data_IF_566346837790
#
_entry.id   IF_566346837790
#
_cell.length_a   1.000
_cell.length_b   1.000
_cell.length_c   1.000
_cell.angle_alpha   90.00
_cell.angle_beta   90.00
_cell.angle_gamma   90.00
#
_symmetry.space_group_name_H-M   'P 1'
#
loop_
_entity.id
_entity.type
_entity.pdbx_description
1 polymer ?
#
# COMPACT_ATOMS: atom_id res chain seq x y z
N UNK A 1 5.08 4.60 -15.21
CA UNK A 1 3.81 5.06 -14.29
C UNK A 1 4.17 5.09 -13.16
N UNK A 2 3.35 6.35 -12.62
CA UNK A 2 3.40 6.64 -11.42
C UNK A 2 2.39 6.28 -10.17
N UNK A 3 2.83 5.61 -9.35
CA UNK A 3 1.69 4.56 -8.12
C UNK A 3 1.25 6.06 -7.75
N UNK A 4 -0.51 6.03 -6.81
CA UNK A 4 -0.89 6.33 -6.10
C UNK A 4 -1.03 5.90 -4.54
N UNK A 5 0.25 6.68 -4.46
CA UNK A 5 0.81 6.37 -3.24
C UNK A 5 -0.38 6.54 -1.92
N UNK A 6 -1.13 6.98 -1.74
CA UNK A 6 -2.23 7.66 -1.02
C UNK A 6 -2.74 6.37 -1.12
N UNK A 7 -3.69 5.66 -2.01
CA UNK A 7 -3.97 4.27 -1.90
C UNK A 7 -3.28 3.22 -1.50
N UNK A 8 -1.52 3.27 -1.92
CA UNK A 8 -0.90 2.14 -1.32
C UNK A 8 -0.95 2.66 -0.27
N UNK A 9 -0.87 3.35 0.65
CA UNK A 9 -0.96 3.89 2.25
C UNK A 9 -1.92 3.42 2.51
N UNK A 10 -2.97 3.51 2.05
CA UNK A 10 -4.52 3.05 2.71
C UNK A 10 -4.64 1.59 2.39
N UNK A 11 -4.16 0.76 2.04
CA UNK A 11 -3.57 -0.98 1.76
C UNK A 11 -2.83 -1.12 2.87
N UNK A 12 -1.74 -0.53 3.25
CA UNK A 12 -0.62 -1.04 3.87
C UNK A 12 -1.45 -1.05 5.39
N UNK A 13 -2.26 0.15 5.69
CA UNK A 13 -2.77 0.57 6.94
C UNK A 13 -3.70 -0.64 7.34
N UNK A 14 -4.49 -0.79 6.71
CA UNK A 14 -5.54 -1.67 6.80
C UNK A 14 -4.97 -3.41 6.57
N UNK A 15 -3.72 -3.72 6.01
CA UNK A 15 -2.72 -4.73 6.01
C UNK A 15 -2.23 -4.93 7.94
N UNK A 16 -1.99 -3.74 8.51
CA UNK A 16 -1.68 -3.30 9.77
C UNK A 16 -2.64 -3.53 10.74
N UNK A 17 -3.84 -3.12 10.22
CA UNK A 17 -5.08 -3.92 11.60
C UNK A 17 -5.08 -5.34 12.07
N UNK A 18 -5.16 -5.21 12.95
CA UNK A 18 -5.41 -6.58 13.87
C UNK A 18 -6.76 -7.12 13.32
N UNK A 19 -7.50 -8.38 13.06
CA UNK A 19 -8.47 -8.38 13.31
C UNK A 19 -8.77 -10.11 12.24
N UNK A 20 -9.45 -10.72 11.78
CA UNK A 20 -9.91 -12.01 11.23
C UNK A 20 -10.80 -11.84 9.85
N UNK A 21 -11.01 -10.17 9.66
CA UNK A 21 -11.86 -9.55 8.44
C UNK A 21 -10.92 -10.08 7.01
N UNK A 22 -11.29 -10.15 6.39
CA UNK A 22 -11.37 -10.49 4.81
C UNK A 22 -10.27 -9.11 4.42
N UNK A 23 -9.67 -9.20 3.44
CA UNK A 23 -8.87 -7.69 3.05
C UNK A 23 -9.32 -7.49 1.89
N UNK A 24 -9.86 -6.67 1.39
CA UNK A 24 -10.97 -6.08 0.14
C UNK A 24 -10.56 -4.82 -0.30
N UNK A 25 -9.19 -4.55 -1.45
CA UNK A 25 -8.59 -3.40 -1.66
C UNK A 25 -9.78 -3.10 -2.31
N UNK A 26 -10.96 -3.25 -2.91
CA UNK A 26 -12.29 -2.81 -3.88
C UNK A 26 -12.74 -2.06 -2.96
N UNK A 27 -13.00 -2.31 -1.90
CA UNK A 27 -13.65 -1.72 -0.62
C UNK A 27 -12.96 -0.47 -0.09
N UNK A 28 -11.61 -0.75 -0.27
CA UNK A 28 -10.69 0.48 0.61
C UNK A 28 -10.63 1.25 -0.54
N UNK A 29 -10.49 0.92 -1.89
CA UNK A 29 -10.58 1.75 -3.09
C UNK A 29 -12.06 2.93 -3.03
N UNK A 30 -13.02 2.38 -3.11
CA UNK A 30 -14.59 2.83 -2.66
C UNK A 30 -14.32 4.48 -1.43
N UNK A 31 -13.33 3.72 -0.29
CA UNK A 31 -13.60 4.40 0.76
C UNK A 31 -12.62 5.21 0.91
N UNK A 32 -11.58 5.49 0.02
CA UNK A 32 -10.32 6.40 -0.65
C UNK A 32 -10.95 7.35 -1.23
N UNK A 33 -12.02 6.63 -2.23
CA UNK A 33 -12.49 7.80 -3.39
C UNK A 33 -13.64 9.41 -2.85
N UNK A 34 -14.00 8.06 -1.63
CA UNK A 34 -15.47 9.38 -1.23
C UNK A 34 -14.98 9.95 -0.08
N UNK A 35 -13.84 9.47 0.79
CA UNK A 35 -12.98 10.50 1.50
C UNK A 35 -12.13 11.47 0.52
N UNK A 36 -11.59 11.42 -0.54
CA UNK A 36 -11.19 12.51 -1.46
C UNK A 36 -12.41 13.00 -2.17
N UNK A 37 -13.27 12.96 -2.39
CA UNK A 37 -14.52 13.67 -2.89
C UNK A 37 -14.96 14.88 -1.53
N UNK A 38 -15.07 14.13 -0.09
CA UNK A 38 -15.59 15.02 1.12
C UNK A 38 -13.87 15.81 1.39
N UNK A 39 -13.15 15.59 1.00
CA UNK A 39 -11.70 16.35 1.30
C UNK A 39 -11.97 17.53 -0.42
N UNK A 40 -12.89 17.48 -0.99
CA UNK A 40 -13.42 18.59 -2.10
C UNK A 40 -12.28 18.27 -3.24
N UNK A 41 -11.62 17.22 -3.07
CA UNK A 41 -10.37 16.39 -4.10
C UNK A 41 -11.72 16.08 -5.64
N UNK A 42 -11.07 16.28 -6.72
CA UNK A 42 -11.76 15.94 -7.42
C UNK A 42 -11.78 13.97 -7.87
N UNK A 43 -13.14 13.53 -7.62
CA UNK A 43 -13.70 11.93 -7.56
C UNK A 43 -13.22 11.22 -8.98
N UNK A 44 -11.63 10.55 -8.67
CA UNK A 44 -11.07 9.96 -9.39
C UNK A 44 -12.46 8.41 -9.78
N UNK A 45 -11.74 8.27 -10.84
CA UNK A 45 -12.84 7.08 -11.80
C UNK A 45 -13.02 5.53 -10.69
N UNK A 46 -13.89 5.48 -10.20
CA UNK A 46 -14.09 4.84 -9.09
C UNK A 46 -13.52 2.96 -9.85
N UNK A 47 -13.86 2.90 -10.92
CA UNK A 47 -13.78 1.48 -11.23
C UNK A 47 -11.98 1.01 -12.02
N UNK A 48 -11.37 2.22 -11.94
CA UNK A 48 -9.94 2.82 -12.73
C UNK A 48 -9.28 2.42 -11.18
N UNK A 49 -9.35 3.10 -9.83
CA UNK A 49 -8.84 3.10 -8.53
C UNK A 49 -9.09 1.35 -7.85
N UNK A 50 -10.12 0.80 -8.22
CA UNK A 50 -10.44 -0.52 -7.81
C UNK A 50 -9.61 -1.64 -8.40
N UNK A 51 -9.34 -1.51 -9.58
CA UNK A 51 -8.68 -2.08 -10.48
C UNK A 51 -6.99 -1.95 -10.04
N UNK A 52 -6.77 -0.59 -9.80
CA UNK A 52 -5.64 -0.20 -9.20
C UNK A 52 -5.15 -1.01 -7.85
N UNK A 53 -6.14 -0.60 -6.82
CA UNK A 53 -5.89 -1.20 -5.40
C UNK A 53 -6.16 -3.03 -5.36
N UNK A 54 -6.76 -3.30 -6.12
CA UNK A 54 -5.83 -4.82 -6.56
C UNK A 54 -4.94 -5.21 -7.07
N UNK A 55 -4.19 -4.34 -8.33
CA UNK A 55 -3.04 -4.73 -8.70
C UNK A 55 -2.12 -4.08 -7.41
N UNK A 56 -2.14 -3.27 -6.87
CA UNK A 56 -1.00 -2.69 -5.43
C UNK A 56 -1.33 -4.19 -4.88
N UNK A 57 -2.39 -4.48 -4.24
CA UNK A 57 -2.54 -6.01 -2.81
C UNK A 57 -1.96 -6.82 -3.99
N UNK A 58 -1.91 -7.37 -5.07
CA UNK A 58 -1.06 -8.37 -5.84
C UNK A 58 0.62 -8.34 -5.78
N UNK A 59 1.12 -6.85 -6.16
CA UNK A 59 2.66 -6.50 -6.15
C UNK A 59 2.87 -6.52 -4.94
N UNK A 60 2.49 -5.91 -3.77
CA UNK A 60 2.53 -6.00 -2.29
C UNK A 60 2.84 -7.12 -1.30
N UNK A 61 1.94 -7.57 -2.13
CA UNK A 61 2.17 -9.72 -1.72
C UNK A 61 3.77 -10.19 -2.47
N UNK A 62 3.44 -10.23 -3.89
CA UNK A 62 4.98 -10.92 -4.33
C UNK A 62 6.18 -9.97 -4.65
N UNK A 63 5.74 -8.72 -4.27
CA UNK A 63 7.02 -8.03 -3.67
C UNK A 63 7.28 -8.08 -2.21
N UNK A 64 6.46 -8.89 -1.51
CA UNK A 64 7.07 -9.92 0.25
C UNK A 64 6.63 -8.21 1.16
N UNK A 65 5.76 -7.57 0.85
CA UNK A 65 5.55 -6.24 1.66
C UNK A 65 4.55 -6.99 2.46
N UNK A 66 3.49 -7.42 2.20
CA UNK A 66 2.53 -8.44 2.57
C UNK A 66 2.70 -9.82 2.49
N UNK A 67 2.36 -10.32 4.14
CA UNK A 67 2.05 -11.77 3.50
C UNK A 67 1.03 -12.25 4.50
N UNK A 68 0.26 -13.81 3.89
CA UNK A 68 -1.19 -14.20 4.53
C UNK A 68 -0.81 -14.05 6.13
N UNK A 69 -1.45 -13.13 6.78
CA UNK A 69 -1.92 -13.64 8.25
C UNK A 69 -2.22 -15.14 8.59
N UNK A 70 -0.68 -15.54 9.70
CA UNK A 70 -1.21 -16.64 10.02
C UNK A 70 -2.08 -16.93 10.73
N UNK A 71 -2.67 -18.07 11.16
CA UNK A 71 -3.95 -19.08 11.73
C UNK A 71 -3.61 -18.45 12.75
N UNK A 72 -3.32 -18.71 13.41
CA UNK A 72 -2.62 -18.62 15.23
C UNK A 72 -2.67 -17.10 15.45
N UNK A 73 -2.94 -16.21 14.44
CA UNK A 73 -3.03 -14.89 14.66
C UNK A 73 -4.26 -14.50 13.98
N UNK A 74 -5.28 -14.96 13.65
CA UNK A 74 -6.57 -14.89 13.44
C UNK A 74 -6.47 -14.70 11.45
N UNK A 75 -5.91 -15.87 11.15
CA UNK A 75 -5.21 -15.70 9.26
C UNK A 75 -6.70 -16.90 9.02
N UNK A 76 -7.52 -16.12 7.46
CA UNK A 76 -8.25 -17.27 6.83
C UNK A 76 -8.12 -17.41 4.91
N UNK A 77 -6.45 -17.04 5.08
CA UNK A 77 -6.13 -16.88 3.78
C UNK A 77 -6.79 -15.73 3.40
N UNK A 78 -7.50 -14.75 2.96
CA UNK A 78 -8.09 -13.66 2.47
C UNK A 78 -7.26 -12.37 3.16
N UNK A 79 -7.09 -12.51 4.92
CA UNK A 79 -6.02 -11.89 5.42
C UNK A 79 -4.48 -11.36 5.51
N UNK A 80 -4.19 -10.04 5.51
CA UNK A 80 -2.79 -9.74 5.04
C UNK A 80 -2.36 -9.69 6.67
N UNK A 81 -1.29 -9.75 7.18
CA UNK A 81 -0.21 -8.77 7.62
C UNK A 81 0.81 -8.31 7.02
N UNK A 82 1.52 -7.24 7.93
CA UNK A 82 3.12 -6.64 7.06
C UNK A 82 4.03 -7.11 7.44
N UNK A 83 5.10 -6.79 6.49
CA UNK A 83 6.38 -7.61 7.29
C UNK A 83 7.37 -6.53 7.40
N UNK A 84 8.09 -6.61 7.74
CA UNK A 84 9.47 -5.75 7.91
C UNK A 84 9.46 -4.38 6.46
N UNK A 85 9.49 -5.10 5.83
CA UNK A 85 9.82 -4.67 4.27
C UNK A 85 8.06 -3.80 4.38
N UNK A 86 7.29 -4.43 4.09
CA UNK A 86 5.77 -3.58 4.48
C UNK A 86 5.94 -2.40 5.24
N UNK A 87 6.36 -2.78 6.75
CA UNK A 87 5.97 -1.46 7.50
C UNK A 87 7.52 -0.51 7.20
N UNK A 88 8.41 -0.54 6.70
CA UNK A 88 9.35 0.41 6.06
C UNK A 88 8.42 0.79 5.50
N UNK A 89 7.30 0.39 3.84
CA UNK A 89 7.15 1.36 2.61
C UNK A 89 6.32 2.04 3.70
N UNK A 90 5.17 1.84 4.44
CA UNK A 90 4.24 2.33 5.20
C UNK A 90 4.76 3.63 5.74
N UNK A 91 5.63 3.32 6.68
CA UNK A 91 6.49 4.69 6.94
C UNK A 91 7.26 5.68 6.48
N UNK A 92 7.96 5.22 5.01
CA UNK A 92 8.05 6.13 3.83
C UNK A 92 7.03 6.73 3.35
N UNK A 93 5.91 6.28 3.34
CA UNK A 93 4.85 6.86 2.43
C UNK A 93 3.77 7.91 3.51
N UNK A 94 4.03 7.67 5.05
CA UNK A 94 3.12 8.28 5.74
C UNK A 94 3.96 9.48 6.50
N UNK A 95 5.21 9.52 6.16
CA UNK A 95 5.53 10.99 6.32
C UNK A 95 5.72 11.58 7.51
N UNK A 96 7.00 11.53 7.75
CA UNK A 96 7.97 12.47 9.14
C UNK A 96 8.29 13.47 7.53
N UNK A 97 9.27 14.64 7.84
CA UNK A 97 9.95 15.86 7.45
C UNK A 97 10.44 14.95 5.86
N UNK A 98 10.51 13.56 5.79
CA UNK A 98 11.29 13.15 4.38
C UNK A 98 10.37 12.84 3.28
N UNK A 99 8.84 12.88 3.85
CA UNK A 99 7.68 12.42 2.77
C UNK A 99 8.19 12.50 1.11
N UNK A 100 8.02 13.38 0.99
CA UNK A 100 8.03 14.41 -0.20
C UNK A 100 9.48 13.32 -0.93
N UNK A 101 10.42 13.73 -0.44
CA UNK A 101 11.74 12.91 -0.95
C UNK A 101 11.34 11.48 -0.71
N UNK A 102 11.05 11.01 -0.11
CA UNK A 102 10.99 9.55 -0.21
C UNK A 102 10.08 8.87 -1.26
N UNK A 103 8.73 9.32 -1.83
CA UNK A 103 7.41 9.07 -2.54
C UNK A 103 8.37 10.00 -3.93
N UNK A 104 9.07 10.87 -3.80
CA UNK A 104 9.97 10.96 -4.94
C UNK A 104 11.30 10.14 -5.66
N UNK A 105 11.58 9.58 -4.57
CA UNK A 105 12.73 8.71 -4.92
C UNK A 105 12.06 6.82 -5.11
N UNK A 106 10.95 6.73 -4.61
CA UNK A 106 10.35 5.92 -5.45
C UNK A 106 9.44 6.43 -6.73
N UNK A 107 8.98 7.28 -6.96
CA UNK A 107 8.89 7.24 -8.49
C UNK A 107 9.92 7.34 -9.31
N UNK A 108 10.99 7.94 -9.26
CA UNK A 108 12.17 8.15 -9.79
C UNK A 108 12.71 6.88 -10.32
N UNK A 109 12.14 5.42 -9.70
CA UNK A 109 12.42 3.88 -9.62
C UNK A 109 11.34 3.47 -10.44
N UNK A 110 10.10 4.23 -11.01
CA UNK A 110 8.98 3.58 -11.34
C UNK A 110 8.62 2.10 -10.76
N UNK A 111 7.91 1.35 -12.12
CA UNK A 111 7.68 0.15 -11.05
C UNK A 111 8.69 -0.22 -10.11
N UNK A 112 10.05 -0.57 -10.57
CA UNK A 112 11.10 -0.96 -10.10
C UNK A 112 11.03 -0.50 -8.81
N UNK A 113 10.25 0.53 -8.12
CA UNK A 113 9.94 0.77 -6.73
C UNK A 113 9.86 -0.15 -5.74
N UNK A 114 8.80 -1.21 -6.34
CA UNK A 114 8.46 -2.20 -5.55
C UNK A 114 9.01 -3.61 -5.53
N UNK A 115 10.65 -3.68 -6.41
CA UNK A 115 11.02 -4.95 -6.45
C UNK A 115 11.72 -4.74 -5.33
N UNK A 116 11.72 -5.95 -4.57
CA UNK A 116 12.61 -6.67 -3.06
C UNK A 116 14.24 -5.48 -3.48
N UNK A 117 14.64 -6.34 -4.34
CA UNK A 117 16.26 -5.53 -4.23
C UNK A 117 16.18 -4.00 -4.48
N UNK A 118 15.41 -3.22 -5.44
CA UNK A 118 15.44 -1.85 -5.20
C UNK A 118 14.64 -0.99 -4.31
N UNK A 119 13.67 -1.77 -3.55
CA UNK A 119 13.51 -1.10 -2.50
C UNK A 119 14.23 -1.21 -0.85
N UNK A 120 14.97 -2.38 -0.84
CA UNK A 120 15.77 -2.25 -0.22
C UNK A 120 17.05 -1.48 -0.16
N UNK A 121 17.29 -1.39 -1.06
CA UNK A 121 18.52 -0.75 -1.68
C UNK A 121 17.69 1.56 -1.00
N UNK A 122 16.75 1.45 -1.54
CA UNK A 122 16.25 2.53 -1.14
C UNK A 122 15.94 2.94 0.15
N UNK A 123 15.69 1.89 0.83
CA UNK A 123 15.11 1.87 2.44
C UNK A 123 16.48 2.32 2.83
N UNK A 124 17.33 2.14 2.62
CA UNK A 124 18.44 1.36 3.08
C UNK A 124 19.32 3.01 3.09
N UNK A 125 19.18 3.78 2.18
CA UNK A 125 19.99 5.10 1.63
C UNK A 125 18.77 6.10 2.23
N UNK A 126 17.69 5.97 3.33
CA UNK A 126 17.60 7.30 3.72
C UNK A 126 17.31 6.86 5.07
#
# INVERSE_FOLDING_TARGET
MTYDWDLMLRLLREAQKSGNESFAPRQYADEHALAAEEAGQPMPNMDSLKAEAQNYESMLFEGGFMVTRPEEQGGNGENFVLTDRGVRLMEMLEGGAGRTENRRRLDEKGEAALTPEVFDDLAAAG
#
